data_IF_766653265713
#
_entry.id   IF_766653265713
#
_cell.length_a   1.000
_cell.length_b   1.000
_cell.length_c   1.000
_cell.angle_alpha   90.00
_cell.angle_beta   90.00
_cell.angle_gamma   90.00
#
_symmetry.space_group_name_H-M   'P 1'
#
loop_
_entity.id
_entity.type
_entity.pdbx_description
1 polymer ?
#
# COMPACT_ATOMS: atom_id res chain seq x y z
N UNK A 1 -9.07 12.13 -4.13
CA UNK A 1 -10.00 10.92 -3.65
C UNK A 1 -8.95 10.48 -2.42
N UNK A 2 -10.01 10.78 -1.12
CA UNK A 2 -9.35 10.29 0.20
C UNK A 2 -9.82 9.92 0.78
N UNK A 3 -9.72 8.79 2.03
CA UNK A 3 -10.60 8.50 2.94
C UNK A 3 -11.67 9.50 3.64
N UNK A 4 -12.88 9.38 3.55
CA UNK A 4 -13.85 10.52 4.34
C UNK A 4 -14.03 10.33 5.65
N UNK A 5 -14.20 11.64 6.47
CA UNK A 5 -14.02 11.92 7.95
C UNK A 5 -14.80 10.72 8.13
N UNK A 6 -14.33 10.11 9.34
CA UNK A 6 -15.01 8.67 9.99
C UNK A 6 -15.04 7.23 8.98
N UNK A 7 -14.10 7.52 8.19
CA UNK A 7 -13.65 6.34 7.06
C UNK A 7 -12.65 5.00 8.06
N UNK A 8 -11.41 5.72 8.49
CA UNK A 8 -10.84 5.26 9.25
C UNK A 8 -11.64 4.65 10.51
N UNK A 9 -11.12 3.44 10.90
CA UNK A 9 -12.29 2.81 12.08
C UNK A 9 -11.19 1.94 13.14
N UNK A 10 -10.12 1.98 12.58
CA UNK A 10 -9.30 1.43 13.59
C UNK A 10 -8.11 1.25 12.72
N UNK A 11 -6.75 0.00 13.12
CA UNK A 11 -5.86 -0.17 12.59
C UNK A 11 -5.71 -1.71 13.48
N UNK A 12 -4.42 -2.26 11.91
CA UNK A 12 -4.16 -3.59 12.54
C UNK A 12 -2.86 -3.46 12.48
N UNK A 13 -1.94 -4.28 13.72
CA UNK A 13 -0.67 -4.49 13.46
C UNK A 13 -0.25 -5.90 12.70
N UNK A 14 0.20 -5.79 11.77
CA UNK A 14 1.04 -6.74 11.17
C UNK A 14 2.16 -7.90 12.01
N UNK A 15 1.93 -9.02 11.73
CA UNK A 15 3.11 -10.12 12.78
C UNK A 15 4.24 -9.57 12.09
N UNK A 16 4.80 -9.05 13.70
CA UNK A 16 6.62 -8.99 13.58
C UNK A 16 7.51 -9.64 12.96
N UNK A 17 8.43 -9.33 12.27
CA UNK A 17 9.08 -10.49 11.50
C UNK A 17 8.88 -11.48 10.50
N UNK A 18 7.37 -11.13 10.56
CA UNK A 18 6.77 -11.92 9.52
C UNK A 18 6.89 -11.71 8.68
N UNK A 19 7.35 -12.32 7.20
CA UNK A 19 7.76 -12.39 5.63
C UNK A 19 6.09 -12.11 4.88
N UNK A 20 6.03 -13.95 5.23
CA UNK A 20 4.65 -13.89 5.00
C UNK A 20 3.33 -12.81 5.09
N UNK A 21 3.19 -12.93 6.43
CA UNK A 21 2.26 -11.34 6.68
C UNK A 21 2.24 -10.47 5.98
N UNK A 22 3.44 -10.20 6.10
CA UNK A 22 4.34 -8.57 5.33
C UNK A 22 3.32 -8.70 3.79
N UNK A 23 3.76 -9.89 3.33
CA UNK A 23 3.75 -10.41 2.11
C UNK A 23 1.42 -10.24 1.28
N UNK A 24 1.37 -10.90 2.52
CA UNK A 24 0.08 -10.59 2.06
C UNK A 24 -0.75 -9.82 2.49
N UNK A 25 -0.29 -8.52 3.42
CA UNK A 25 -0.93 -7.16 3.72
C UNK A 25 -0.55 -6.19 2.73
N UNK A 26 0.75 -6.29 2.14
CA UNK A 26 0.90 -5.34 1.66
C UNK A 26 -0.05 -5.25 0.10
N UNK A 27 0.06 -6.49 -0.33
CA UNK A 27 -0.89 -7.39 -1.69
C UNK A 27 -2.25 -6.61 -1.65
N UNK A 28 -2.76 -6.17 -0.36
CA UNK A 28 -3.95 -5.91 -0.07
C UNK A 28 -4.18 -4.20 -0.13
N UNK A 29 -3.04 -3.73 0.45
CA UNK A 29 -3.02 -2.12 0.48
C UNK A 29 -1.45 -1.56 1.35
N UNK A 30 -1.30 -0.44 0.59
CA UNK A 30 0.19 -0.30 1.52
C UNK A 30 -0.32 0.21 3.23
N UNK A 31 1.02 -0.21 3.58
CA UNK A 31 1.21 -0.71 4.90
C UNK A 31 2.02 0.53 5.62
N UNK A 32 1.87 0.99 6.80
CA UNK A 32 2.86 2.22 7.34
C UNK A 32 4.31 0.64 8.02
N UNK A 33 5.36 1.22 7.79
CA UNK A 33 6.27 0.72 8.39
C UNK A 33 7.46 1.09 8.97
N UNK A 34 8.17 0.85 9.80
CA UNK A 34 9.77 1.73 10.47
C UNK A 34 10.80 1.33 10.02
N UNK A 35 11.71 2.03 9.79
CA UNK A 35 12.95 1.50 9.03
C UNK A 35 14.12 2.57 10.02
N UNK A 36 15.39 1.84 9.95
CA UNK A 36 16.99 2.42 10.03
C UNK A 36 16.86 3.56 8.86
N UNK A 37 17.04 4.65 9.19
CA UNK A 37 17.32 5.56 8.03
C UNK A 37 18.50 6.25 8.10
N UNK A 38 19.43 6.55 9.48
CA UNK A 38 20.00 7.35 9.63
C UNK A 38 21.80 6.80 8.79
N UNK A 39 21.67 5.80 8.45
CA UNK A 39 22.86 4.75 7.85
C UNK A 39 23.42 5.66 6.54
N UNK A 40 24.13 5.91 6.07
CA UNK A 40 25.08 6.97 4.97
C UNK A 40 24.39 5.98 3.57
N UNK A 41 24.28 4.88 3.64
CA UNK A 41 23.73 3.98 2.40
C UNK A 41 22.40 4.07 1.89
N UNK A 42 21.39 4.69 2.83
CA UNK A 42 20.40 5.07 2.95
C UNK A 42 19.99 6.43 2.77
N UNK A 43 20.85 7.43 3.23
CA UNK A 43 20.57 8.81 2.88
C UNK A 43 21.47 9.25 1.39
N UNK A 44 22.68 8.35 1.02
CA UNK A 44 22.59 8.87 -0.62
C UNK A 44 22.33 7.98 -1.13
N UNK A 45 21.56 7.34 -1.57
CA UNK A 45 20.42 6.29 -2.08
C UNK A 45 19.68 6.85 -3.32
N UNK A 46 20.51 6.25 -4.76
CA UNK A 46 20.06 7.05 -5.90
C UNK A 46 19.20 5.91 -6.91
N UNK A 47 19.26 4.64 -6.58
CA UNK A 47 19.00 3.61 -7.15
C UNK A 47 19.42 2.14 -6.76
N UNK A 48 18.57 1.14 -7.54
CA UNK A 48 18.98 -0.25 -6.88
C UNK A 48 17.61 -0.70 -6.19
N UNK A 49 18.86 -2.17 -5.68
CA UNK A 49 17.87 -2.88 -4.08
C UNK A 49 19.00 -2.10 -3.31
N UNK A 50 18.64 -2.00 -2.32
CA UNK A 50 19.20 -1.92 -1.29
C UNK A 50 19.43 -3.00 -0.29
N UNK A 51 20.94 -3.35 0.01
CA UNK A 51 21.01 -4.79 0.61
C UNK A 51 21.97 -4.67 1.27
N UNK A 52 21.51 -5.54 3.19
CA UNK A 52 22.32 -5.35 4.29
C UNK A 52 23.44 -4.16 4.38
N UNK A 53 22.81 -2.83 4.48
CA UNK A 53 23.80 -1.53 4.46
C UNK A 53 23.17 -0.72 5.13
N UNK A 54 21.94 -1.43 5.87
CA UNK A 54 21.39 -1.10 7.70
C UNK A 54 21.53 -1.85 8.43
N UNK A 55 21.27 -1.33 9.87
CA UNK A 55 20.50 -2.01 11.22
C UNK A 55 19.31 -2.07 11.31
N UNK A 56 18.76 -2.09 12.68
CA UNK A 56 17.63 -2.04 12.98
C UNK A 56 16.96 -1.04 14.15
N UNK A 57 18.11 -0.24 14.11
CA UNK A 57 17.66 1.23 15.33
C UNK A 57 16.61 1.55 14.96
N UNK A 58 15.20 1.52 14.55
CA UNK A 58 13.92 2.16 14.01
C UNK A 58 13.98 3.81 14.44
N UNK A 59 14.53 4.76 13.17
CA UNK A 59 14.33 6.04 13.78
C UNK A 59 13.16 6.54 12.70
N UNK A 60 12.54 5.92 11.78
CA UNK A 60 12.24 6.63 10.76
C UNK A 60 11.19 6.34 9.77
N UNK A 61 9.70 7.01 9.65
CA UNK A 61 8.77 6.41 9.03
C UNK A 61 8.35 6.47 7.84
N UNK A 62 7.71 5.47 6.67
CA UNK A 62 7.43 5.02 5.69
C UNK A 62 6.74 4.27 5.45
N UNK A 63 6.42 4.43 3.76
CA UNK A 63 5.18 3.86 3.36
C UNK A 63 5.35 2.46 2.21
N UNK A 64 5.58 0.77 2.75
CA UNK A 64 5.25 0.11 2.10
C UNK A 64 4.26 0.38 1.01
N UNK A 65 4.79 0.18 -0.34
CA UNK A 65 3.49 -0.02 -1.11
C UNK A 65 3.70 -0.91 -2.25
N UNK A 66 4.46 -1.94 -2.06
CA UNK A 66 4.34 -3.03 -3.01
C UNK A 66 5.94 -4.02 -2.35
N UNK A 67 5.92 -4.81 -3.77
CA UNK A 67 7.31 -5.82 -4.12
C UNK A 67 7.48 -6.16 -5.26
N UNK A 68 8.42 -6.93 -5.40
CA UNK A 68 8.65 -7.22 -6.98
C UNK A 68 10.24 -8.30 -7.01
N UNK A 69 10.72 -8.74 -7.95
CA UNK A 69 11.64 -9.32 -7.65
C UNK A 69 12.66 -8.47 -9.39
N UNK A 70 13.42 -8.30 -9.10
CA UNK A 70 14.52 -8.10 -10.47
C UNK A 70 15.96 -8.58 -10.31
N UNK A 71 15.93 -9.84 -11.21
CA UNK A 71 17.64 -10.09 -11.64
C UNK A 71 17.49 -11.00 -10.73
N UNK A 72 16.29 -11.89 -10.63
CA UNK A 72 16.47 -12.73 -9.25
C UNK A 72 16.52 -12.79 -7.67
N UNK A 73 16.10 -11.27 -7.78
CA UNK A 73 16.60 -10.55 -6.22
C UNK A 73 15.16 -9.83 -5.78
N UNK A 74 14.73 -10.37 -4.68
CA UNK A 74 13.54 -10.13 -3.88
C UNK A 74 13.37 -8.66 -3.41
N UNK A 75 12.59 -7.67 -3.76
CA UNK A 75 12.76 -6.67 -3.01
C UNK A 75 11.45 -5.76 -2.29
N UNK A 76 11.40 -5.04 -1.45
CA UNK A 76 10.18 -4.26 -1.30
C UNK A 76 9.89 -2.91 -1.66
N UNK A 77 8.66 -1.97 -2.44
CA UNK A 77 8.87 -0.78 -2.76
C UNK A 77 8.80 0.19 -1.68
N UNK A 78 9.44 0.86 -1.32
CA UNK A 78 8.69 1.70 -0.09
C UNK A 78 8.55 3.28 -0.97
N UNK A 79 7.69 3.98 -0.27
CA UNK A 79 7.48 5.01 -0.63
C UNK A 79 8.49 6.27 0.59
N UNK A 80 9.54 6.86 0.42
CA UNK A 80 9.80 7.96 1.05
C UNK A 80 9.36 9.22 1.14
N UNK A 81 9.63 10.21 2.06
CA UNK A 81 8.80 11.60 2.49
C UNK A 81 10.06 12.29 2.05
N UNK A 82 10.97 12.37 1.65
CA UNK A 82 12.14 13.36 1.35
C UNK A 82 12.36 13.59 -0.36
N UNK A 83 10.90 13.50 -0.70
CA UNK A 83 10.63 14.40 -2.10
C UNK A 83 10.98 13.67 -3.02
N UNK A 84 10.74 14.08 -4.47
CA UNK A 84 11.08 12.92 -5.69
C UNK A 84 12.48 13.10 -5.97
N UNK A 85 13.52 13.93 -5.74
CA UNK A 85 14.49 14.07 -5.84
C UNK A 85 15.39 12.87 -5.26
N UNK A 86 14.95 12.23 -4.51
CA UNK A 86 15.81 11.64 -3.29
C UNK A 86 15.62 10.13 -4.21
N UNK A 87 16.10 9.06 -3.92
CA UNK A 87 16.24 7.91 -4.45
C UNK A 87 15.89 8.01 -6.07
N UNK A 88 14.57 6.50 -6.36
CA UNK A 88 14.10 6.56 -7.31
C UNK A 88 12.72 6.95 -7.41
N UNK A 89 12.70 8.20 -7.46
CA UNK A 89 11.53 9.68 -7.44
C UNK A 89 10.88 9.48 -6.18
N UNK A 90 11.59 9.17 -5.66
CA UNK A 90 11.48 9.28 -3.74
C UNK A 90 10.64 8.15 -3.18
N UNK A 91 11.53 6.73 -4.39
CA UNK A 91 10.97 6.12 -3.25
C UNK A 91 12.80 4.91 -3.38
N UNK A 92 12.42 4.01 -2.69
CA UNK A 92 13.82 2.72 -2.95
C UNK A 92 13.14 1.43 -2.63
N UNK A 93 14.24 0.63 -3.45
CA UNK A 93 13.62 -0.65 -3.09
C UNK A 93 14.90 -1.65 -1.98
N UNK A 94 14.60 -1.80 -1.17
CA UNK A 94 15.10 -2.50 0.21
C UNK A 94 15.00 -3.90 -0.15
N UNK A 95 15.88 -5.04 0.24
CA UNK A 95 15.86 -6.32 -0.44
C UNK A 95 15.00 -6.85 0.88
N UNK A 96 14.22 -7.75 0.03
CA UNK A 96 12.98 -8.94 0.26
C UNK A 96 14.00 -10.03 0.65
N UNK A 97 13.82 -11.04 1.82
CA UNK A 97 14.80 -12.49 1.55
C UNK A 97 15.63 -12.35 3.24
N UNK A 98 15.67 -11.10 3.76
CA UNK A 98 16.68 -11.28 5.17
C UNK A 98 15.69 -11.68 6.30
N UNK A 99 16.23 -12.54 7.04
CA UNK A 99 15.77 -13.66 7.90
C UNK A 99 15.77 -12.44 9.11
N UNK A 100 14.61 -12.46 10.57
CA UNK A 100 13.95 -11.45 11.45
C UNK A 100 13.51 -10.37 11.04
N UNK A 101 14.56 -9.48 11.34
CA UNK A 101 13.97 -7.60 11.19
C UNK A 101 13.60 -7.30 9.98
N UNK A 102 14.66 -8.21 8.93
CA UNK A 102 14.49 -7.47 7.54
C UNK A 102 15.64 -6.66 7.08
N UNK A 103 15.70 -6.34 5.97
CA UNK A 103 16.61 -4.76 5.74
C UNK A 103 16.12 -3.80 6.41
N UNK A 104 17.37 -2.90 7.20
CA UNK A 104 16.90 -1.57 7.62
C UNK A 104 15.69 -1.92 8.68
N UNK A 105 14.78 -3.31 9.63
CA UNK A 105 14.28 -3.33 10.22
C UNK A 105 12.65 -3.21 9.63
N UNK A 106 12.69 -2.87 8.27
CA UNK A 106 11.52 -2.77 7.93
C UNK A 106 9.91 -3.80 8.38
N UNK A 107 10.61 -5.52 9.35
CA UNK A 107 9.61 -6.03 9.28
C UNK A 107 9.41 -5.79 10.72
N UNK A 108 9.66 -4.83 11.76
CA UNK A 108 9.41 -4.83 13.01
C UNK A 108 8.49 -4.31 13.73
N UNK A 109 7.83 -3.07 12.89
CA UNK A 109 6.54 -2.88 13.22
C UNK A 109 6.05 -2.28 12.08
N UNK A 110 5.21 -2.93 11.30
CA UNK A 110 4.25 -2.93 10.06
C UNK A 110 3.09 -2.66 10.77
N UNK A 111 2.03 -1.50 10.08
CA UNK A 111 0.81 -1.66 10.62
C UNK A 111 -0.22 -0.67 9.74
N UNK A 112 -1.52 -1.49 9.34
CA UNK A 112 -1.79 -0.31 8.14
C UNK A 112 -3.26 0.01 8.75
N UNK A 113 -4.13 0.79 8.40
CA UNK A 113 -5.46 1.89 8.86
C UNK A 113 -6.46 0.10 8.31
N UNK A 114 -7.79 0.34 9.21
CA UNK A 114 -8.83 -0.09 8.76
C UNK A 114 -9.58 0.60 8.16
N UNK A 115 -10.18 0.34 7.09
CA UNK A 115 -11.17 1.44 6.66
C UNK A 115 -12.46 0.64 6.43
N UNK A 116 -13.29 1.36 6.33
CA UNK A 116 -15.26 0.78 6.19
C UNK A 116 -14.85 0.84 4.84
N UNK A 117 -15.30 -0.34 4.41
CA UNK A 117 -15.74 -0.43 3.20
C UNK A 117 -17.34 0.20 2.82
N UNK A 118 -17.49 1.09 1.52
CA UNK A 118 -18.75 2.08 1.69
C UNK A 118 -19.94 0.59 1.48
N UNK A 119 -20.85 0.80 2.19
CA UNK A 119 -21.86 -0.34 2.31
C UNK A 119 -22.53 -0.30 0.86
N UNK A 120 -22.61 -1.24 0.22
CA UNK A 120 -22.97 -1.62 -1.16
C UNK A 120 -24.72 -0.55 -1.50
N UNK A 121 -25.16 -0.09 -0.44
CA UNK A 121 -26.32 0.83 -1.00
C UNK A 121 -25.44 1.93 -0.74
N UNK A 122 -24.60 2.28 -0.37
CA UNK A 122 -24.36 3.87 -0.76
C UNK A 122 -23.55 3.92 -1.74
N UNK A 123 -23.81 2.83 -2.96
CA UNK A 123 -23.84 2.81 -4.23
C UNK A 123 -24.27 2.64 -5.50
N UNK A 124 -25.77 2.58 -4.96
CA UNK A 124 -26.57 2.46 -5.92
C UNK A 124 -26.60 3.81 -7.12
N UNK A 125 -26.45 3.70 -8.02
CA UNK A 125 -26.57 5.04 -9.17
C UNK A 125 -27.83 5.69 -8.95
N UNK A 126 -28.18 6.88 -8.90
CA UNK A 126 -28.91 7.35 -9.03
C UNK A 126 -29.41 7.17 -10.53
N UNK A 127 -30.91 7.07 -9.89
CA UNK A 127 -31.46 6.16 -11.57
C UNK A 127 -31.47 7.76 -12.28
N UNK A 128 -30.59 7.21 -13.66
CA UNK A 128 -30.96 7.57 -14.98
C UNK A 128 -32.11 7.82 -15.35
N UNK A 129 -33.39 8.22 -15.26
CA UNK A 129 -34.94 8.77 -15.79
C UNK A 129 -34.41 9.33 -17.24
N UNK A 130 -33.83 8.27 -18.29
CA UNK A 130 -33.79 8.82 -19.69
C UNK A 130 -35.63 8.64 -19.95
N UNK A 131 -35.67 9.70 -20.28
CA UNK A 131 -37.41 10.09 -20.77
C UNK A 131 -36.78 10.00 -22.42
N UNK A 132 -36.74 8.65 -23.10
CA UNK A 132 -37.01 8.28 -24.42
C UNK A 132 -38.96 8.50 -24.75
N UNK A 133 -39.35 10.19 -25.11
CA UNK A 133 -40.08 10.40 -26.08
C UNK A 133 -40.32 9.29 -27.58
N UNK A 134 -40.60 8.31 -27.77
CA UNK A 134 -41.26 7.62 -28.80
C UNK A 134 -42.73 7.13 -28.79
N UNK A 135 -43.37 7.52 -29.66
CA UNK A 135 -44.53 7.80 -29.53
C UNK A 135 -45.35 5.78 -29.13
N UNK A 136 -46.60 6.11 -28.51
CA UNK A 136 -47.27 5.27 -28.76
C UNK A 136 -46.91 3.74 -28.82
N UNK A 137 -47.12 2.54 -27.58
CA UNK A 137 -47.52 1.94 -27.44
C UNK A 137 -46.85 0.92 -25.81
N UNK A 138 -47.62 1.17 -24.86
CA UNK A 138 -46.60 0.40 -23.64
C UNK A 138 -47.37 -1.51 -23.76
N UNK A 139 -45.81 -2.38 -23.69
CA UNK A 139 -46.13 -3.48 -23.33
C UNK A 139 -44.90 -3.60 -22.50
N UNK A 140 -45.07 -3.95 -20.94
CA UNK A 140 -44.07 -4.24 -19.87
C UNK A 140 -43.44 -5.40 -20.48
N UNK A 141 -41.80 -5.43 -20.34
CA UNK A 141 -40.75 -6.80 -19.69
C UNK A 141 -40.30 -6.70 -19.34
N UNK A 142 -39.99 -7.30 -18.33
CA UNK A 142 -38.96 -7.15 -16.79
C UNK A 142 -38.37 -8.11 -17.21
N UNK A 143 -36.97 -7.90 -17.56
CA UNK A 143 -35.98 -8.86 -17.79
C UNK A 143 -34.75 -8.53 -16.41
N UNK A 144 -34.80 -9.47 -15.73
CA UNK A 144 -33.55 -9.57 -14.24
C UNK A 144 -32.53 -10.04 -14.97
N UNK A 145 -31.17 -8.95 -14.66
CA UNK A 145 -29.89 -9.42 -14.85
C UNK A 145 -28.88 -8.89 -13.76
#
# INVERSE_FOLDING_TARGET
VGIPKGGVVGFKDVSAKDTEALLEAVAQQPVSVAIEADQTAFQLYTGGILQKECGTKLDHGVLLVGYGTENGVDYWKVKNSWGPSWGENGYIRLMRGLPKDGECGIKDQPTYPIVKKPSLEAQAPASVSLEATVGSFKVGVQVMV
#
